data_IF_056730189136
#
_entry.id   IF_056730189136
#
_cell.length_a   1.000
_cell.length_b   1.000
_cell.length_c   1.000
_cell.angle_alpha   90.00
_cell.angle_beta   90.00
_cell.angle_gamma   90.00
#
_symmetry.space_group_name_H-M   'P 1'
#
loop_
_entity.id
_entity.type
_entity.pdbx_description
1 polymer ?
#
# COMPACT_ATOMS: atom_id res chain seq x y z
N UNK A 1 -23.48 -13.86 -23.42
CA UNK A 1 -22.20 -13.19 -23.24
C UNK A 1 -22.03 -14.40 -22.11
N UNK A 2 -20.46 -14.95 -22.40
CA UNK A 2 -19.95 -15.70 -21.44
C UNK A 2 -18.88 -14.97 -20.89
N UNK A 3 -18.42 -15.07 -20.02
CA UNK A 3 -17.99 -14.05 -19.16
C UNK A 3 -16.60 -15.13 -18.17
N UNK A 4 -15.37 -15.19 -18.31
CA UNK A 4 -14.77 -16.08 -17.32
C UNK A 4 -14.07 -15.48 -15.81
N UNK A 5 -14.16 -15.91 -14.95
CA UNK A 5 -14.12 -15.13 -14.11
C UNK A 5 -12.59 -16.00 -13.34
N UNK A 6 -11.95 -15.54 -12.63
CA UNK A 6 -10.65 -16.25 -12.11
C UNK A 6 -10.08 -15.28 -10.99
N UNK A 7 -9.31 -16.87 -10.14
CA UNK A 7 -8.93 -15.54 -8.87
C UNK A 7 -7.25 -16.16 -8.98
N UNK A 8 -6.62 -14.98 -8.98
CA UNK A 8 -5.25 -15.09 -9.00
C UNK A 8 -4.61 -14.13 -7.68
N UNK A 9 -3.14 -14.33 -7.20
CA UNK A 9 -2.32 -14.02 -6.34
C UNK A 9 -1.41 -12.71 -7.23
N UNK A 10 -1.06 -11.88 -6.68
CA UNK A 10 0.01 -11.41 -7.26
C UNK A 10 1.22 -11.81 -6.66
N UNK A 11 2.04 -12.20 -7.93
CA UNK A 11 3.29 -12.52 -7.86
C UNK A 11 4.13 -11.26 -8.51
N UNK A 12 5.31 -10.87 -7.87
CA UNK A 12 5.96 -9.56 -8.04
C UNK A 12 5.13 -8.13 -9.18
N UNK A 13 4.52 -7.97 -8.35
CA UNK A 13 3.33 -6.77 -8.86
C UNK A 13 2.66 -7.13 -9.92
N UNK A 14 2.34 -8.49 -10.05
CA UNK A 14 1.97 -8.87 -11.40
C UNK A 14 1.02 -9.77 -11.26
N UNK A 15 -0.47 -9.58 -11.93
CA UNK A 15 -1.31 -10.31 -12.36
C UNK A 15 -1.35 -11.05 -13.88
N UNK A 16 -1.08 -12.57 -13.71
CA UNK A 16 -0.50 -13.80 -15.18
C UNK A 16 -2.38 -13.70 -15.35
N UNK A 17 -2.29 -13.10 -16.42
CA UNK A 17 -3.83 -13.60 -17.17
C UNK A 17 -3.45 -14.73 -18.58
N UNK A 18 -4.56 -16.09 -18.55
CA UNK A 18 -4.45 -17.28 -19.04
C UNK A 18 -3.76 -17.13 -20.64
N UNK A 19 -3.30 -17.78 -20.78
CA UNK A 19 -3.19 -17.82 -22.52
C UNK A 19 -4.24 -18.19 -23.27
N UNK A 20 -5.36 -18.69 -22.64
CA UNK A 20 -6.38 -18.86 -23.49
C UNK A 20 -7.12 -17.67 -23.73
N UNK A 21 -7.26 -16.48 -22.96
CA UNK A 21 -7.69 -14.95 -23.55
C UNK A 21 -7.07 -14.59 -24.74
N UNK A 22 -7.73 -14.65 -25.81
CA UNK A 22 -7.39 -14.04 -26.96
C UNK A 22 -6.99 -12.44 -26.45
N UNK A 23 -6.04 -11.88 -27.30
CA UNK A 23 -5.85 -10.22 -27.04
C UNK A 23 -6.89 -9.46 -28.16
N UNK A 24 -7.02 -8.66 -27.15
CA UNK A 24 -7.93 -7.20 -27.31
C UNK A 24 -9.31 -7.67 -26.75
N UNK A 25 -9.32 -8.49 -25.50
CA UNK A 25 -10.99 -8.47 -25.05
C UNK A 25 -10.62 -7.27 -23.39
N UNK A 26 -11.46 -6.69 -22.89
CA UNK A 26 -11.89 -5.86 -21.60
C UNK A 26 -11.77 -6.91 -20.85
N UNK A 27 -10.84 -6.86 -19.58
CA UNK A 27 -10.48 -7.45 -18.50
C UNK A 27 -11.23 -6.19 -17.42
N UNK A 28 -11.89 -7.04 -16.06
CA UNK A 28 -12.61 -6.81 -15.34
C UNK A 28 -11.68 -6.74 -14.22
N UNK A 29 -11.13 -6.08 -13.54
CA UNK A 29 -10.33 -6.44 -11.85
C UNK A 29 -10.85 -5.71 -10.79
N UNK A 30 -11.12 -7.44 -9.72
CA UNK A 30 -11.31 -6.74 -8.14
C UNK A 30 -10.29 -7.08 -7.69
N UNK A 31 -9.94 -5.73 -7.07
CA UNK A 31 -8.89 -6.32 -5.74
C UNK A 31 -9.04 -6.31 -4.99
N UNK A 32 -8.93 -7.49 -3.84
CA UNK A 32 -9.72 -7.50 -2.22
C UNK A 32 -8.42 -7.75 -1.40
N UNK A 33 -8.08 -6.45 -0.74
CA UNK A 33 -7.33 -6.22 0.24
C UNK A 33 -7.43 -6.12 1.43
N UNK A 34 -6.76 -7.27 2.45
CA UNK A 34 -6.78 -7.46 3.89
C UNK A 34 -6.43 -6.72 4.86
N UNK A 35 -6.77 -5.55 5.25
CA UNK A 35 -5.98 -4.37 5.97
C UNK A 35 -5.11 -4.81 7.06
N UNK A 36 -5.61 -6.07 7.43
CA UNK A 36 -4.56 -6.88 8.38
C UNK A 36 -3.26 -6.90 8.28
N UNK A 37 -2.98 -7.42 6.84
CA UNK A 37 -1.86 -8.14 6.03
C UNK A 37 -1.15 -6.41 5.32
N UNK A 38 -1.99 -5.11 5.63
CA UNK A 38 -1.04 -4.11 4.94
C UNK A 38 -0.66 -3.35 5.78
N UNK A 39 -0.47 -3.55 6.73
CA UNK A 39 -0.05 -2.44 7.85
C UNK A 39 1.65 -2.63 7.34
N UNK A 40 2.14 -1.63 6.78
CA UNK A 40 3.02 -1.71 6.70
C UNK A 40 4.15 -1.36 7.79
N UNK A 41 5.39 -1.88 7.59
CA UNK A 41 6.05 -1.43 9.07
C UNK A 41 6.67 -0.52 9.46
N UNK A 42 5.82 0.71 9.46
CA UNK A 42 6.22 1.90 8.92
C UNK A 42 6.90 2.19 10.91
N UNK A 43 6.10 1.11 11.77
CA UNK A 43 6.90 1.24 13.11
C UNK A 43 8.24 0.74 13.36
N UNK A 44 8.71 -0.31 12.29
CA UNK A 44 10.06 -0.69 12.31
C UNK A 44 11.07 0.49 11.84
N UNK A 45 10.91 1.31 10.80
CA UNK A 45 11.72 2.69 10.88
C UNK A 45 11.83 3.70 11.97
N UNK A 46 10.46 3.66 12.51
CA UNK A 46 10.74 4.51 13.53
C UNK A 46 11.17 4.07 14.76
N UNK A 47 11.44 2.59 15.29
CA UNK A 47 11.88 1.96 16.01
C UNK A 47 13.77 1.93 16.24
N UNK A 48 14.13 1.94 14.67
CA UNK A 48 15.34 1.88 13.71
C UNK A 48 15.96 2.91 14.69
N UNK A 49 15.24 4.20 14.12
CA UNK A 49 15.51 5.70 14.33
C UNK A 49 15.57 5.75 15.52
N UNK A 50 14.55 5.46 16.29
CA UNK A 50 14.49 5.77 17.78
C UNK A 50 16.03 4.94 18.85
N UNK A 51 16.56 4.09 18.09
CA UNK A 51 17.55 3.32 18.63
C UNK A 51 18.91 3.47 18.47
N UNK A 52 18.98 4.82 17.67
CA UNK A 52 20.19 5.67 17.20
C UNK A 52 20.32 6.66 18.46
N UNK A 53 21.46 6.73 18.76
CA UNK A 53 22.07 7.65 19.81
C UNK A 53 22.21 9.51 19.24
N UNK A 54 21.49 10.34 20.00
CA UNK A 54 21.59 11.60 19.86
C UNK A 54 20.96 12.20 18.00
N UNK A 55 19.71 11.30 17.83
CA UNK A 55 18.85 11.49 16.84
C UNK A 55 17.40 12.05 17.26
N UNK A 56 16.98 12.55 18.39
CA UNK A 56 15.98 12.73 18.54
C UNK A 56 15.34 12.64 20.08
N UNK A 57 14.11 12.97 20.90
CA UNK A 57 13.32 12.33 21.66
C UNK A 57 12.72 11.15 20.92
N UNK A 58 12.37 10.15 22.28
CA UNK A 58 11.16 9.16 22.04
C UNK A 58 9.24 10.09 21.62
N UNK A 59 9.60 11.44 22.39
CA UNK A 59 8.50 12.04 22.21
C UNK A 59 8.12 12.50 20.70
N UNK A 60 9.44 12.90 20.03
CA UNK A 60 9.47 13.34 18.47
C UNK A 60 8.65 11.79 17.66
N UNK A 61 9.78 10.62 17.94
CA UNK A 61 9.05 9.06 17.50
C UNK A 61 7.80 9.16 17.40
N UNK A 62 7.21 9.34 18.55
CA UNK A 62 5.63 8.83 18.96
C UNK A 62 4.70 9.91 18.81
N UNK A 63 5.07 10.92 18.02
CA UNK A 63 3.88 12.07 17.24
C UNK A 63 3.17 11.04 16.16
N UNK A 64 1.79 11.22 16.10
CA UNK A 64 0.27 11.27 15.23
C UNK A 64 1.56 12.04 13.45
N UNK A 65 1.30 11.37 12.73
CA UNK A 65 1.92 12.15 11.34
C UNK A 65 0.71 13.26 11.26
N UNK A 66 1.97 14.24 11.52
CA UNK A 66 1.10 15.46 11.03
C UNK A 66 1.15 16.09 10.27
N UNK A 67 0.58 15.86 8.92
CA UNK A 67 0.73 16.73 7.62
C UNK A 67 0.74 18.28 7.43
N UNK A 68 0.59 18.90 8.40
CA UNK A 68 0.60 20.36 8.59
C UNK A 68 -1.24 20.78 8.53
N UNK A 69 -0.94 21.95 9.65
CA UNK A 69 -2.54 22.97 8.68
C UNK A 69 -2.36 22.71 7.67
N UNK A 70 -4.07 22.23 7.18
CA UNK A 70 -4.39 22.20 6.10
C UNK A 70 -4.54 23.77 5.42
N UNK A 71 -3.32 24.55 4.94
CA UNK A 71 -2.51 25.53 4.38
C UNK A 71 -3.77 25.21 3.25
N UNK A 72 -5.04 26.56 3.50
CA UNK A 72 -6.04 26.77 2.67
C UNK A 72 -5.00 27.89 1.92
N UNK A 73 -4.60 27.85 0.38
CA UNK A 73 -3.77 28.64 -0.18
C UNK A 73 -5.10 29.57 -1.14
N UNK A 74 -5.36 30.64 -0.10
CA UNK A 74 -6.61 31.53 -0.68
C UNK A 74 -7.00 32.22 0.55
N UNK A 75 -6.05 33.60 0.40
CA UNK A 75 -5.87 34.86 1.13
C UNK A 75 -5.08 36.01 0.40
#
# INVERSE_FOLDING_TARGET
>A
MQAIEFEATTFQHTIRVPDDIPDGVTLRVLLLVDDSKTKNDNSHWKHLLGSMPDVGSDEDFARSLDYGRTVSWDS
#
